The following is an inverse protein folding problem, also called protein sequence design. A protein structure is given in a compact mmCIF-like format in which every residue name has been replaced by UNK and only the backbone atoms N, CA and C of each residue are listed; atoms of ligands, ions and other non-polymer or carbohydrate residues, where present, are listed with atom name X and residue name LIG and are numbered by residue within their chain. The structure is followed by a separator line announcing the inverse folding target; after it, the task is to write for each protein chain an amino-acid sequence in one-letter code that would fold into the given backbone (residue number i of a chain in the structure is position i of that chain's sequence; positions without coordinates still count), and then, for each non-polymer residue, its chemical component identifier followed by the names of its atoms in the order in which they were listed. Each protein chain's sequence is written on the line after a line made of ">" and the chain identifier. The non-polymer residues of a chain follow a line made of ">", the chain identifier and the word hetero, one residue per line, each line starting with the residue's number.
data_IF_190263837882
#
_entry.id   IF_190263837882
#
_cell.length_a   1.000
_cell.length_b   1.000
_cell.length_c   1.000
_cell.angle_alpha   90.00
_cell.angle_beta   90.00
_cell.angle_gamma   90.00
#
_symmetry.space_group_name_H-M   'P 1'
#
loop_
_entity.id
_entity.type
_entity.pdbx_description
1 polymer ?
#
# COMPACT_ATOMS: atom_id res chain seq x y z
N UNK A 1 14.52 12.53 1.40
CA UNK A 1 13.68 11.68 0.31
C UNK A 1 15.04 10.40 0.40
N UNK A 2 14.71 9.52 1.36
CA UNK A 2 15.42 8.54 2.10
C UNK A 2 15.07 7.38 0.72
N UNK A 3 15.94 7.25 -0.12
CA UNK A 3 16.10 6.19 -1.69
C UNK A 3 16.74 4.89 -0.76
N UNK A 4 15.97 4.25 -0.99
CA UNK A 4 17.36 2.36 -0.54
C UNK A 4 17.97 2.18 -1.83
N UNK A 5 19.32 2.42 -1.66
CA UNK A 5 20.60 2.51 -2.65
C UNK A 5 20.21 0.54 -3.63
N UNK A 6 20.59 1.11 -4.61
CA UNK A 6 20.87 -0.16 -5.41
C UNK A 6 21.27 -1.14 -4.94
N UNK A 7 22.44 -0.75 -3.92
CA UNK A 7 23.63 -1.83 -3.16
C UNK A 7 22.78 -2.29 -1.82
N UNK A 8 22.40 -1.87 -1.49
CA UNK A 8 20.93 -2.19 -0.14
C UNK A 8 19.83 -3.31 -0.70
N UNK A 9 19.44 -2.93 -1.64
CA UNK A 9 18.37 -4.21 -2.12
C UNK A 9 19.21 -5.30 -3.22
N UNK A 10 20.56 -4.93 -3.57
CA UNK A 10 21.48 -6.48 -4.05
C UNK A 10 22.13 -7.00 -3.02
N UNK A 11 22.12 -6.08 -1.70
CA UNK A 11 22.81 -6.53 -0.37
C UNK A 11 21.23 -7.93 -0.02
N UNK A 12 20.23 -7.32 0.25
CA UNK A 12 18.84 -7.58 1.26
C UNK A 12 18.75 -9.30 0.01
N UNK A 13 18.61 -8.77 -1.61
CA UNK A 13 18.82 -9.75 -2.25
C UNK A 13 19.25 -11.06 -2.14
N UNK A 14 20.84 -10.94 -2.10
CA UNK A 14 22.12 -12.02 -1.94
C UNK A 14 21.82 -12.48 -1.04
N UNK A 15 21.18 -12.14 0.46
CA UNK A 15 21.42 -12.46 1.91
C UNK A 15 19.76 -13.36 1.67
N UNK A 16 18.88 -12.90 1.08
CA UNK A 16 17.53 -13.65 1.35
C UNK A 16 17.92 -15.19 0.28
N UNK A 17 17.32 -15.95 0.61
CA UNK A 17 16.68 -17.77 0.73
C UNK A 17 15.40 -17.43 -0.40
N UNK A 18 14.92 -17.04 -1.20
CA UNK A 18 14.07 -17.24 -1.81
C UNK A 18 12.93 -18.83 -1.50
N UNK A 19 13.30 -19.56 -1.19
CA UNK A 19 12.64 -21.13 -0.47
C UNK A 19 12.35 -20.47 0.63
N UNK A 20 13.39 -20.17 1.40
CA UNK A 20 12.91 -19.97 2.98
C UNK A 20 11.95 -18.23 3.08
N UNK A 21 11.57 -17.49 2.46
CA UNK A 21 10.78 -16.84 1.99
C UNK A 21 9.21 -17.13 1.64
N UNK A 22 9.06 -17.67 0.32
CA UNK A 22 8.16 -17.99 0.09
C UNK A 22 7.61 -19.18 1.09
N UNK A 23 8.44 -20.22 1.64
CA UNK A 23 7.89 -21.31 2.76
C UNK A 23 7.63 -20.68 3.48
N UNK A 24 7.72 -18.89 3.79
CA UNK A 24 7.15 -18.23 5.19
C UNK A 24 5.48 -18.01 4.90
N UNK A 25 5.16 -17.88 3.55
CA UNK A 25 4.18 -18.28 3.19
C UNK A 25 3.33 -19.02 2.89
N UNK A 26 3.39 -19.82 2.52
CA UNK A 26 2.74 -21.27 1.58
C UNK A 26 3.80 -22.34 1.58
N UNK A 27 3.20 -23.66 2.03
CA UNK A 27 3.92 -25.39 2.02
C UNK A 27 4.58 -24.96 1.03
N UNK A 28 5.92 -25.59 0.82
CA UNK A 28 6.80 -25.41 -0.32
C UNK A 28 7.52 -27.12 -0.08
N UNK A 29 7.60 -28.15 -1.43
CA UNK A 29 7.85 -29.37 -1.16
C UNK A 29 9.34 -29.24 -2.39
N UNK A 30 10.43 -29.90 -1.52
CA UNK A 30 11.79 -30.60 -2.47
C UNK A 30 11.34 -31.11 -3.48
N UNK A 31 11.51 -31.40 -4.58
CA UNK A 31 11.83 -31.73 -5.98
C UNK A 31 13.17 -32.45 -6.43
N UNK A 32 13.71 -32.55 -6.43
CA UNK A 32 14.88 -32.85 -6.79
C UNK A 32 16.16 -31.83 -6.65
N UNK A 33 16.46 -30.85 -7.32
CA UNK A 33 17.21 -30.13 -6.92
C UNK A 33 16.56 -28.55 -6.43
N UNK A 34 15.17 -27.95 -7.21
CA UNK A 34 14.56 -26.99 -6.97
C UNK A 34 13.51 -27.22 -6.01
N UNK A 35 12.44 -26.83 -5.47
CA UNK A 35 10.72 -27.04 -5.24
C UNK A 35 9.77 -26.91 -5.74
N UNK A 36 8.65 -26.83 -5.33
CA UNK A 36 7.72 -27.09 -5.87
C UNK A 36 6.40 -26.75 -5.19
N UNK A 37 5.04 -25.84 -5.37
CA UNK A 37 3.96 -25.34 -4.84
C UNK A 37 2.95 -24.80 -5.25
N UNK A 38 2.27 -24.99 -4.74
CA UNK A 38 0.42 -24.52 -5.16
C UNK A 38 0.51 -22.86 -5.05
N UNK A 39 0.68 -22.71 -6.79
CA UNK A 39 0.71 -21.04 -6.97
C UNK A 39 -0.75 -20.11 -6.25
N UNK A 40 -0.04 -19.30 -5.49
CA UNK A 40 -1.62 -18.42 -5.08
C UNK A 40 -1.54 -17.40 -5.70
N UNK A 41 -1.23 -17.08 -7.06
CA UNK A 41 -1.99 -16.36 -7.72
C UNK A 41 -3.35 -16.35 -8.78
N UNK A 42 -3.49 -17.49 -8.70
CA UNK A 42 -4.28 -17.97 -9.31
C UNK A 42 -4.91 -19.08 -8.74
N UNK A 43 -6.22 -19.78 -9.05
CA UNK A 43 -7.18 -20.45 -8.25
C UNK A 43 -6.42 -22.13 -8.66
N UNK A 44 -5.82 -22.62 -8.16
CA UNK A 44 -4.56 -24.07 -8.18
C UNK A 44 -4.54 -24.88 -7.36
N UNK A 45 -5.04 -26.34 -7.64
CA UNK A 45 -5.34 -27.34 -7.00
C UNK A 45 -3.80 -28.32 -7.30
N UNK A 46 -2.77 -27.93 -7.84
CA UNK A 46 -1.54 -28.77 -8.19
C UNK A 46 -0.29 -27.72 -8.38
N UNK A 47 0.80 -28.34 -7.42
CA UNK A 47 2.15 -27.85 -7.29
C UNK A 47 2.38 -27.43 -8.57
N UNK A 48 1.93 -26.40 -9.25
CA UNK A 48 2.11 -25.60 -10.53
C UNK A 48 3.56 -24.55 -10.65
N UNK A 49 3.22 -24.24 -9.51
CA UNK A 49 4.78 -23.26 -9.31
C UNK A 49 5.77 -23.90 -8.98
N UNK A 50 7.20 -23.96 -9.40
CA UNK A 50 8.74 -23.96 -9.18
C UNK A 50 9.49 -23.45 -9.13
N UNK A 51 10.65 -23.26 -7.87
CA UNK A 51 11.11 -22.23 -7.70
C UNK A 51 12.62 -22.55 -7.45
N UNK A 52 13.64 -21.91 -8.49
CA UNK A 52 14.64 -22.68 -8.25
C UNK A 52 15.61 -21.75 -7.63
N UNK A 53 16.14 -22.67 -6.63
CA UNK A 53 17.37 -22.54 -6.13
C UNK A 53 18.59 -21.57 -6.18
N UNK A 54 18.93 -22.48 -7.54
CA UNK A 54 19.86 -22.24 -7.93
C UNK A 54 20.09 -20.30 -8.79
N UNK A 55 19.09 -19.98 -9.32
CA UNK A 55 18.43 -18.84 -10.10
C UNK A 55 17.92 -17.75 -8.50
N UNK A 56 17.27 -17.83 -8.03
CA UNK A 56 16.84 -17.35 -7.12
C UNK A 56 15.41 -16.83 -7.70
N UNK A 57 14.90 -17.32 -8.15
CA UNK A 57 13.46 -17.48 -8.88
C UNK A 57 12.41 -17.95 -9.35
N UNK A 58 11.30 -18.11 -9.15
CA UNK A 58 10.42 -18.85 -8.94
C UNK A 58 9.16 -18.63 -10.21
N UNK A 59 8.65 -19.10 -11.25
CA UNK A 59 8.18 -19.57 -11.97
C UNK A 59 6.44 -20.39 -11.92
N UNK A 60 5.10 -20.08 -11.97
CA UNK A 60 4.08 -20.66 -12.02
C UNK A 60 3.91 -20.97 -13.83
N UNK A 61 4.01 -22.64 -13.66
CA UNK A 61 3.78 -22.65 -15.69
C UNK A 61 2.28 -23.04 -15.95
N UNK A 62 1.30 -22.62 -14.79
CA UNK A 62 -0.04 -22.49 -15.29
C UNK A 62 -0.64 -21.44 -15.61
N UNK A 63 -0.51 -20.35 -14.89
CA UNK A 63 -0.77 -18.53 -15.03
C UNK A 63 0.32 -17.88 -15.30
N UNK A 64 1.37 -18.72 -15.50
CA UNK A 64 2.70 -18.10 -16.14
C UNK A 64 3.30 -16.77 -14.81
N UNK A 65 2.74 -16.31 -14.04
CA UNK A 65 3.74 -15.53 -12.80
C UNK A 65 4.90 -16.09 -12.49
N UNK A 66 5.59 -15.07 -12.60
CA UNK A 66 7.40 -15.40 -12.75
C UNK A 66 8.10 -14.45 -12.09
N UNK A 67 9.03 -14.43 -10.80
CA UNK A 67 9.77 -13.25 -10.39
C UNK A 67 10.98 -13.53 -9.49
N UNK A 68 11.64 -13.03 -8.87
CA UNK A 68 12.36 -13.27 -7.44
C UNK A 68 11.58 -12.80 -6.45
N UNK A 69 12.39 -12.86 -5.27
CA UNK A 69 11.79 -12.97 -4.22
C UNK A 69 10.75 -11.33 -3.41
N UNK A 70 11.61 -10.25 -3.93
CA UNK A 70 10.67 -8.79 -3.90
C UNK A 70 9.61 -9.20 -4.86
N UNK A 71 9.42 -9.72 -5.90
CA UNK A 71 7.76 -9.92 -6.96
C UNK A 71 6.98 -10.64 -6.10
N UNK A 72 7.43 -11.93 -5.65
CA UNK A 72 6.94 -12.40 -4.98
C UNK A 72 6.30 -12.15 -3.82
N UNK A 73 6.66 -11.08 -3.18
CA UNK A 73 6.51 -10.47 -1.94
C UNK A 73 5.28 -9.55 -2.36
N UNK A 74 5.66 -9.04 -3.24
CA UNK A 74 4.99 -7.93 -3.75
C UNK A 74 3.29 -8.36 -4.22
N UNK A 75 3.69 -8.82 -5.10
CA UNK A 75 2.16 -10.04 -5.43
C UNK A 75 1.38 -10.75 -4.71
N UNK A 76 2.09 -10.92 -3.52
CA UNK A 76 0.93 -11.71 -2.28
C UNK A 76 0.77 -10.55 -1.19
N UNK A 77 1.11 -10.25 -1.07
CA UNK A 77 1.08 -8.55 0.15
C UNK A 77 0.43 -8.07 -0.35
N UNK A 78 -0.26 -7.76 -1.65
CA UNK A 78 -0.16 -6.37 -2.51
C UNK A 78 0.16 -5.35 -2.50
N UNK A 79 1.55 -5.44 -2.16
CA UNK A 79 2.36 -3.86 -1.44
C UNK A 79 3.42 -3.48 -2.85
N UNK A 80 4.00 -2.15 -2.35
CA UNK A 80 4.88 -1.76 -3.53
C UNK A 80 6.29 -2.02 -3.42
N UNK A 81 7.32 -2.21 -4.49
CA UNK A 81 8.75 -2.78 -4.11
C UNK A 81 8.72 -2.89 -3.30
N UNK A 82 8.84 -1.14 -2.76
CA UNK A 82 9.85 -0.17 -1.45
C UNK A 82 8.94 -1.46 0.13
N UNK A 83 8.10 -1.57 -0.18
CA UNK A 83 7.56 -2.41 0.79
C UNK A 83 7.97 -3.54 1.22
N UNK A 84 8.14 -4.46 -0.74
CA UNK A 84 8.30 -5.70 0.02
C UNK A 84 10.09 -5.54 0.00
N UNK A 85 10.71 -5.08 -0.58
CA UNK A 85 11.85 -4.94 -0.18
C UNK A 85 12.24 -4.70 1.37
N UNK A 86 11.54 -4.05 2.35
CA UNK A 86 11.46 -3.63 3.85
C UNK A 86 11.11 -5.22 4.44
N UNK A 87 9.93 -5.83 3.89
CA UNK A 87 9.49 -6.94 4.54
C UNK A 87 10.05 -8.36 4.23
N UNK A 88 11.00 -8.14 3.43
CA UNK A 88 12.19 -8.87 2.78
C UNK A 88 13.59 -8.91 4.07
N UNK A 89 14.09 -7.64 4.29
CA UNK A 89 14.73 -7.08 5.11
C UNK A 89 14.53 -7.62 6.36
N UNK A 90 13.64 -7.47 7.05
CA UNK A 90 12.91 -7.50 7.98
C UNK A 90 12.58 -9.12 8.24
N UNK A 91 12.42 -10.17 7.37
CA UNK A 91 12.57 -11.54 7.40
C UNK A 91 13.58 -12.32 7.82
N UNK A 92 15.05 -11.87 6.77
CA UNK A 92 15.97 -11.95 6.66
C UNK A 92 17.24 -11.44 8.22
N UNK A 93 16.64 -10.27 9.17
CA UNK A 93 17.52 -10.03 9.84
C UNK A 93 18.27 -9.08 9.54
N UNK A 94 18.13 -8.66 8.27
CA UNK A 94 18.80 -7.29 7.85
C UNK A 94 18.52 -5.57 8.52
N UNK A 95 19.48 -5.48 9.25
CA UNK A 95 19.79 -4.17 9.19
C UNK A 95 19.88 -3.39 8.68
N UNK A 96 19.32 -2.78 8.38
CA UNK A 96 19.46 -1.49 7.58
C UNK A 96 20.02 -0.50 7.92
N UNK A 97 20.67 0.55 7.77
CA UNK A 97 21.69 1.67 8.46
C UNK A 97 21.03 2.66 8.32
N UNK A 98 19.98 2.68 7.52
CA UNK A 98 19.08 3.99 7.61
C UNK A 98 17.69 3.80 7.91
N UNK A 99 17.17 4.20 9.41
CA UNK A 99 15.93 4.69 9.74
C UNK A 99 14.80 4.99 8.25
N UNK A 100 14.23 4.00 7.88
CA UNK A 100 13.51 3.63 6.84
C UNK A 100 12.31 4.04 7.25
N UNK A 101 11.86 5.68 7.60
CA UNK A 101 11.36 6.27 7.54
C UNK A 101 10.83 6.86 5.71
N UNK A 102 10.15 5.14 5.13
CA UNK A 102 9.70 4.95 4.49
C UNK A 102 8.38 5.86 3.75
N UNK A 103 8.66 7.43 3.40
CA UNK A 103 7.41 8.29 2.55
C UNK A 103 7.11 7.25 1.74
N UNK A 104 6.53 6.32 1.42
CA UNK A 104 5.43 5.54 0.78
C UNK A 104 5.18 6.65 0.00
N UNK A 105 5.72 7.14 -0.88
CA UNK A 105 5.58 8.01 -2.11
C UNK A 105 4.50 7.33 -3.15
N UNK A 106 3.49 6.62 -2.91
CA UNK A 106 2.66 5.76 -3.77
C UNK A 106 2.91 6.76 -4.38
N UNK A 107 2.34 5.87 -5.31
CA UNK A 107 2.05 6.94 -7.46
C UNK A 107 0.90 7.87 -7.58
N UNK A 108 0.41 7.20 -6.22
CA UNK A 108 -1.53 8.47 -6.08
C UNK A 108 -1.26 8.63 -4.66
N UNK A 109 0.30 9.20 -4.06
CA UNK A 109 0.26 10.45 -2.82
C UNK A 109 -0.50 11.14 -2.75
N UNK A 110 -0.09 11.91 -4.20
CA UNK A 110 -0.95 13.90 -4.43
C UNK A 110 -2.12 13.60 -3.90
N UNK A 111 -3.18 12.06 -5.18
CA UNK A 111 -4.37 11.99 -5.26
C UNK A 111 -4.67 11.32 -3.72
N UNK A 112 -4.41 11.22 -2.82
CA UNK A 112 -4.81 10.48 -1.31
C UNK A 112 -4.51 11.63 -0.69
N UNK A 113 -3.33 12.83 -0.60
CA UNK A 113 -3.17 13.91 0.04
C UNK A 113 -4.43 14.93 -0.36
N UNK A 114 -4.66 14.43 -1.57
CA UNK A 114 -6.10 15.99 -2.18
C UNK A 114 -7.32 15.05 -1.25
N UNK A 115 -7.60 14.27 -1.82
CA UNK A 115 -8.79 12.91 -0.60
C UNK A 115 -8.58 13.63 0.32
N UNK A 116 -7.71 13.46 1.18
CA UNK A 116 -7.74 13.93 2.71
C UNK A 116 -8.28 15.40 3.24
N UNK A 117 -7.70 16.12 2.18
CA UNK A 117 -7.86 17.75 1.95
C UNK A 117 -9.90 17.95 1.86
N UNK A 118 -9.95 17.12 0.60
CA UNK A 118 -11.22 17.12 0.21
C UNK A 118 -12.11 16.72 1.41
N UNK A 119 -12.33 15.42 2.10
CA UNK A 119 -12.90 14.71 3.25
C UNK A 119 -12.67 15.68 4.68
N UNK A 120 -11.32 16.42 4.70
CA UNK A 120 -11.42 17.03 5.79
C UNK A 120 -12.39 18.63 5.66
N UNK A 121 -12.48 19.18 4.36
CA UNK A 121 -13.54 20.05 3.82
C UNK A 121 -14.91 19.85 4.22
N UNK A 122 -15.26 18.47 3.78
CA UNK A 122 -16.91 18.00 4.20
C UNK A 122 -16.62 17.90 5.41
N UNK A 123 -15.78 17.10 6.47
CA UNK A 123 -15.99 17.67 7.58
C UNK A 123 -16.45 18.83 8.32
N UNK A 124 -15.61 19.78 8.06
CA UNK A 124 -15.34 20.70 8.47
C UNK A 124 -17.02 21.60 8.48
N UNK A 125 -17.37 21.37 6.98
CA UNK A 125 -18.71 21.82 6.94
C UNK A 125 -20.03 21.18 7.57
N UNK A 126 -20.05 19.90 7.67
CA UNK A 126 -20.62 18.93 8.62
C UNK A 126 -20.75 20.10 9.86
N UNK A 127 -19.20 19.90 10.62
CA UNK A 127 -19.10 20.92 12.08
C UNK A 127 -19.65 22.68 12.20
N UNK A 128 -19.67 22.83 10.81
CA UNK A 128 -20.02 24.16 10.67
C UNK A 128 -21.83 24.27 11.27
N UNK A 129 -21.94 25.93 11.10
CA UNK A 129 -23.64 26.53 11.24
C UNK A 129 -24.44 25.48 10.26
N UNK A 130 -24.01 25.40 9.04
CA UNK A 130 -24.53 24.78 7.76
C UNK A 130 -24.59 23.40 8.03
N UNK A 131 -24.26 22.73 8.68
CA UNK A 131 -24.21 21.31 9.10
C UNK A 131 -24.79 20.65 10.20
N UNK A 132 -25.99 21.62 10.84
CA UNK A 132 -27.00 21.96 11.79
C UNK A 132 -28.05 20.81 11.22
N UNK A 133 -28.63 20.79 10.32
CA UNK A 133 -29.41 20.15 10.01
C UNK A 133 -29.25 18.62 9.51
N UNK A 134 -28.09 18.41 8.76
CA UNK A 134 -27.62 17.39 8.50
C UNK A 134 -27.30 16.88 9.67
N UNK A 135 -26.44 16.81 10.48
CA UNK A 135 -26.53 16.49 12.06
C UNK A 135 -27.63 15.67 12.83
N UNK A 136 -28.66 16.91 12.54
CA UNK A 136 -29.83 16.34 13.02
C UNK A 136 -30.28 15.07 12.83
N UNK A 137 -30.32 15.29 10.93
CA UNK A 137 -30.61 14.25 10.23
C UNK A 137 -30.24 13.21 10.86
N UNK A 138 -28.93 13.13 10.64
CA UNK A 138 -27.79 11.69 11.18
C UNK A 138 -28.25 11.31 12.17
N UNK A 139 -28.38 11.83 13.58
CA UNK A 139 -28.81 11.54 14.62
C UNK A 139 -30.11 10.85 15.06
N UNK A 140 -31.15 11.03 13.80
CA UNK A 140 -32.36 10.76 13.77
C UNK A 140 -32.47 8.84 13.00
N UNK A 141 -31.23 9.04 12.39
CA UNK A 141 -30.53 8.05 11.52
C UNK A 141 -30.31 6.84 12.13
N UNK A 142 -29.71 7.72 13.70
CA UNK A 142 -28.80 6.53 14.99
C UNK A 142 -27.67 6.29 14.55
N UNK A 143 -27.12 7.53 13.65
CA UNK A 143 -25.32 8.17 13.68
C UNK A 143 -25.00 8.65 14.29
N UNK A 144 -24.33 8.17 15.53
CA UNK A 144 -23.34 8.75 16.57
C UNK A 144 -22.11 9.89 15.95
N UNK A 145 -21.72 10.83 16.90
CA UNK A 145 -20.71 11.37 16.85
C UNK A 145 -19.34 10.42 16.62
N UNK A 146 -19.34 9.24 17.30
CA UNK A 146 -17.76 8.33 16.74
C UNK A 146 -18.44 7.71 15.53
N UNK A 147 -19.38 7.61 15.43
CA UNK A 147 -19.39 6.93 13.69
C UNK A 147 -19.21 7.52 12.66
N UNK A 148 -19.57 9.22 12.90
CA UNK A 148 -19.58 10.25 11.83
C UNK A 148 -17.99 10.44 11.81
N UNK A 149 -17.57 10.49 12.93
CA UNK A 149 -16.36 10.60 13.07
C UNK A 149 -15.20 9.38 12.23
N UNK A 150 -15.57 8.10 12.63
CA UNK A 150 -14.60 7.18 12.44
C UNK A 150 -15.12 6.25 10.71
N UNK A 151 -15.96 6.96 10.53
CA UNK A 151 -16.31 6.73 9.07
C UNK A 151 -16.27 8.44 7.91
N UNK A 152 -15.89 9.45 8.33
CA UNK A 152 -15.39 10.47 7.93
C UNK A 152 -16.10 11.13 7.50
N UNK A 153 -17.49 11.01 7.80
CA UNK A 153 -18.93 11.97 7.01
C UNK A 153 -18.59 13.12 7.15
N UNK A 154 -19.29 13.69 6.09
CA UNK A 154 -19.12 15.19 5.94
C UNK A 154 -20.12 16.09 5.15
N UNK A 155 -20.24 17.35 4.93
CA UNK A 155 -21.51 17.59 4.22
C UNK A 155 -20.94 18.16 3.09
N UNK A 156 -21.85 18.21 2.19
CA UNK A 156 -21.13 18.77 0.97
C UNK A 156 -22.05 20.58 0.89
N UNK A 157 -21.38 21.37 0.64
CA UNK A 157 -22.34 22.53 0.11
C UNK A 157 -23.48 22.69 -1.16
N UNK A 158 -24.46 23.38 -1.26
CA UNK A 158 -25.13 24.08 -1.98
C UNK A 158 -25.03 24.99 -2.70
N UNK A 159 -23.56 24.84 -2.96
CA UNK A 159 -22.64 25.54 -4.13
C UNK A 159 -21.89 24.62 -5.40
N UNK A 160 -22.15 24.63 -6.75
CA UNK A 160 -21.33 23.74 -7.55
C UNK A 160 -19.72 23.79 -7.28
N UNK A 161 -19.77 25.27 -7.31
CA UNK A 161 -17.84 25.77 -7.16
C UNK A 161 -17.76 25.93 -6.24
N UNK A 162 -17.92 25.23 -4.67
CA UNK A 162 -17.42 25.70 -2.98
C UNK A 162 -16.00 24.89 -3.17
N UNK A 163 -16.35 23.63 -3.69
CA UNK A 163 -14.80 22.38 -3.56
C UNK A 163 -13.68 23.26 -4.26
N UNK A 164 -14.33 23.44 -5.82
CA UNK A 164 -13.21 23.98 -6.62
C UNK A 164 -12.62 25.56 -5.82
N UNK A 165 -13.69 26.14 -5.59
CA UNK A 165 -13.07 27.20 -5.57
C UNK A 165 -11.78 27.13 -4.18
N UNK A 166 -12.13 26.52 -3.14
CA UNK A 166 -11.66 26.15 -1.59
C UNK A 166 -10.34 25.55 -2.15
N UNK A 167 -9.88 24.42 -2.80
CA UNK A 167 -9.30 23.49 -3.53
C UNK A 167 -8.45 24.97 -4.51
N UNK A 168 -8.76 25.58 -5.35
CA UNK A 168 -7.81 26.70 -5.83
C UNK A 168 -7.07 27.79 -4.95
N UNK A 169 -8.04 27.88 -3.96
CA UNK A 169 -6.71 28.91 -3.05
C UNK A 169 -5.77 28.35 -2.53
N UNK A 170 -5.89 26.76 -1.90
CA UNK A 170 -5.25 25.75 -1.36
C UNK A 170 -4.48 25.80 -1.55
N UNK A 171 -4.76 25.39 -2.87
CA UNK A 171 -3.30 25.47 -4.29
C UNK A 171 -1.95 26.55 -4.48
N UNK A 172 -2.88 27.56 -4.59
CA UNK A 172 -2.35 29.10 -4.59
C UNK A 172 -1.80 29.44 -3.25
N UNK A 173 -1.77 29.33 -2.51
CA UNK A 173 -1.37 29.71 -0.83
C UNK A 173 0.43 28.72 -0.96
N UNK A 174 -0.15 27.00 -1.18
CA UNK A 174 1.11 25.81 -1.24
C UNK A 174 1.88 26.67 -2.60
N UNK A 175 2.36 27.23 -3.35
CA UNK A 175 2.41 27.81 -4.63
C UNK A 175 3.19 28.96 -3.87
N UNK A 176 2.83 30.36 -3.56
CA UNK A 176 3.33 31.24 -3.69
C UNK A 176 4.55 30.99 -1.95
N UNK A 177 4.36 30.02 -1.23
CA UNK A 177 4.72 29.64 -0.23
C UNK A 177 6.24 28.86 -0.89
N UNK A 178 6.34 28.83 -1.83
CA UNK A 178 7.84 27.96 -2.61
C UNK A 178 8.70 28.98 -3.28
N UNK A 179 8.53 30.33 -3.01
CA UNK A 179 9.91 31.35 -3.80
C UNK A 179 10.30 32.08 -2.38
#
# INVERSE_FOLDING_TARGET
>A
MARISNEEINAIRSNSNIVEIIGSYIPVTQKGKDYKCVCPFHDDHSPSMSISVSKQIYKCFSCGAAGNVFTFVQNYENVSFIEAVKIVADKIGFSTTNTFEIEVVSKYQKEYDLFKLVNKYYQNNLNSQIGLEAKKYLSERGLNEDIIKDFGIGLSKDDYNALTTFLLKKIMILVCWRI
#
